data_IF_503064062295
#
_entry.id   IF_503064062295
#
_cell.length_a   1.000
_cell.length_b   1.000
_cell.length_c   1.000
_cell.angle_alpha   90.00
_cell.angle_beta   90.00
_cell.angle_gamma   90.00
#
_symmetry.space_group_name_H-M   'P 1'
#
loop_
_entity.id
_entity.type
_entity.pdbx_description
1 polymer ?
#
# COMPACT_ATOMS: atom_id res chain seq x y z
N UNK A 1 -33.08 -25.05 -28.05
CA UNK A 1 -33.47 -23.61 -28.12
C UNK A 1 -32.13 -22.62 -28.31
N UNK A 2 -31.80 -21.89 -29.51
CA UNK A 2 -30.47 -21.41 -30.21
C UNK A 2 -31.31 -19.90 -29.96
N UNK A 3 -30.41 -18.91 -29.18
CA UNK A 3 -30.85 -18.11 -28.92
C UNK A 3 -30.92 -16.37 -29.57
N UNK A 4 -31.76 -15.95 -30.17
CA UNK A 4 -31.45 -14.30 -30.67
C UNK A 4 -31.24 -14.20 -32.02
N UNK A 5 -31.90 -14.18 -33.05
CA UNK A 5 -32.03 -14.03 -34.60
C UNK A 5 -31.28 -12.83 -34.62
N UNK A 6 -29.97 -12.50 -35.35
CA UNK A 6 -29.43 -11.54 -36.30
C UNK A 6 -29.09 -10.23 -35.76
N UNK A 7 -30.19 -9.40 -35.54
CA UNK A 7 -30.28 -7.76 -35.90
C UNK A 7 -30.43 -7.56 -34.45
N UNK A 8 -31.51 -7.53 -33.58
CA UNK A 8 -31.79 -7.00 -32.50
C UNK A 8 -30.98 -7.57 -31.64
N UNK A 9 -30.68 -8.27 -31.53
CA UNK A 9 -29.53 -8.82 -30.20
C UNK A 9 -28.63 -7.77 -30.04
N UNK A 10 -28.13 -7.78 -31.52
CA UNK A 10 -26.78 -6.83 -31.59
C UNK A 10 -27.19 -5.45 -30.97
N UNK A 11 -28.17 -4.84 -30.88
CA UNK A 11 -28.97 -3.08 -30.87
C UNK A 11 -28.61 -3.09 -29.04
N UNK A 12 -29.54 -4.08 -28.28
CA UNK A 12 -29.03 -4.85 -26.56
C UNK A 12 -27.78 -4.74 -26.52
N UNK A 13 -26.96 -5.78 -26.86
CA UNK A 13 -25.16 -5.89 -26.80
C UNK A 13 -24.42 -4.78 -26.84
N UNK A 14 -24.87 -4.25 -28.12
CA UNK A 14 -23.96 -2.36 -28.11
C UNK A 14 -24.69 -1.66 -26.83
N UNK A 15 -25.64 -1.91 -26.34
CA UNK A 15 -26.21 -0.57 -25.53
C UNK A 15 -26.04 -1.16 -23.93
N UNK A 16 -25.78 -2.62 -23.54
CA UNK A 16 -25.07 -3.01 -22.70
C UNK A 16 -23.52 -2.51 -22.47
N UNK A 17 -22.24 -2.71 -23.85
CA UNK A 17 -21.50 -2.41 -23.65
C UNK A 17 -21.42 -1.21 -23.01
N UNK A 18 -22.23 -0.09 -24.36
CA UNK A 18 -21.80 0.96 -23.78
C UNK A 18 -21.88 1.57 -22.08
N UNK A 19 -23.15 1.07 -21.22
CA UNK A 19 -23.43 0.69 -20.35
C UNK A 19 -22.37 0.58 -18.90
N UNK A 20 -21.81 -0.50 -19.43
CA UNK A 20 -20.40 -1.59 -18.86
C UNK A 20 -19.69 -0.41 -18.92
N UNK A 21 -19.21 -0.11 -20.05
CA UNK A 21 -18.19 1.00 -20.21
C UNK A 21 -18.05 2.58 -19.39
N UNK A 22 -19.62 3.08 -19.22
CA UNK A 22 -19.36 4.35 -18.46
C UNK A 22 -19.67 3.87 -16.91
N UNK A 23 -20.33 2.92 -16.75
CA UNK A 23 -20.06 2.47 -15.13
C UNK A 23 -18.96 2.09 -14.47
N UNK A 24 -18.01 1.66 -15.40
CA UNK A 24 -16.44 1.30 -14.97
C UNK A 24 -15.64 2.99 -15.32
N UNK A 25 -16.02 3.88 -15.85
CA UNK A 25 -15.51 5.03 -15.68
C UNK A 25 -16.26 5.94 -14.98
N UNK A 26 -17.27 5.51 -14.39
CA UNK A 26 -18.00 6.34 -13.23
C UNK A 26 -17.28 6.11 -11.98
N UNK A 27 -17.08 4.60 -11.65
CA UNK A 27 -16.34 3.83 -10.94
C UNK A 27 -15.01 4.47 -10.45
N UNK A 28 -13.97 4.33 -11.54
CA UNK A 28 -12.75 4.83 -11.61
C UNK A 28 -12.56 6.89 -11.10
N UNK A 29 -13.37 7.36 -11.76
CA UNK A 29 -14.06 9.02 -11.58
C UNK A 29 -14.05 9.15 -10.39
N UNK A 30 -15.04 8.26 -9.79
CA UNK A 30 -15.61 8.16 -8.01
C UNK A 30 -14.17 8.18 -7.69
N UNK A 31 -13.54 6.86 -7.49
CA UNK A 31 -12.29 6.42 -6.92
C UNK A 31 -11.26 7.77 -6.54
N UNK A 32 -11.25 8.28 -7.93
CA UNK A 32 -9.85 9.26 -8.29
C UNK A 32 -10.45 10.07 -7.27
N UNK A 33 -11.64 11.27 -6.95
CA UNK A 33 -11.95 11.92 -6.82
C UNK A 33 -11.88 11.47 -5.35
N UNK A 34 -12.50 10.76 -4.15
CA UNK A 34 -12.12 10.33 -3.18
C UNK A 34 -10.49 10.03 -2.82
N UNK A 35 -9.69 9.84 -3.51
CA UNK A 35 -8.52 9.71 -3.33
C UNK A 35 -7.74 11.19 -3.52
N UNK A 36 -7.99 12.14 -4.14
CA UNK A 36 -7.93 13.13 -4.28
C UNK A 36 -8.47 14.27 -3.20
N UNK A 37 -9.42 14.01 -2.69
CA UNK A 37 -9.90 14.68 -1.76
C UNK A 37 -9.23 14.14 -0.20
N UNK A 38 -9.00 13.26 -0.03
CA UNK A 38 -8.05 13.02 1.27
C UNK A 38 -6.71 13.08 0.88
N UNK A 39 -6.00 13.13 -0.52
CA UNK A 39 -4.63 14.12 -0.48
C UNK A 39 -4.67 15.38 -0.20
N UNK A 40 -6.16 16.21 -0.69
CA UNK A 40 -5.94 17.69 -0.23
C UNK A 40 -6.03 17.94 1.10
N UNK A 41 -6.67 17.24 2.14
CA UNK A 41 -6.93 16.96 3.17
C UNK A 41 -5.66 16.95 3.84
N UNK A 42 -5.28 16.09 3.54
CA UNK A 42 -3.67 15.09 4.38
C UNK A 42 -2.88 16.95 3.52
N UNK A 43 -2.57 17.20 2.63
CA UNK A 43 -1.56 18.56 2.52
C UNK A 43 -1.94 19.66 3.32
N UNK A 44 -3.44 19.76 3.44
CA UNK A 44 -3.55 20.94 4.30
C UNK A 44 -3.19 20.71 5.46
N UNK A 45 -3.09 19.87 6.23
CA UNK A 45 -2.86 19.37 7.56
C UNK A 45 -1.35 19.70 7.18
N UNK A 46 -0.49 18.97 6.32
CA UNK A 46 0.65 19.20 6.07
C UNK A 46 1.30 20.13 6.53
N UNK A 47 0.59 21.37 5.42
CA UNK A 47 0.99 22.40 5.27
C UNK A 47 0.06 24.23 6.60
N UNK A 48 -0.28 23.60 6.88
CA UNK A 48 -0.82 24.41 8.63
C UNK A 48 0.62 24.41 9.55
N UNK A 49 0.86 25.23 9.60
CA UNK A 49 2.08 25.13 10.70
C UNK A 49 2.02 24.18 11.86
N UNK A 50 3.19 23.37 12.38
CA UNK A 50 3.21 22.36 12.67
C UNK A 50 2.66 22.48 14.16
N UNK A 51 1.68 21.82 14.87
CA UNK A 51 1.25 22.47 16.13
C UNK A 51 2.69 22.72 16.91
N UNK A 52 2.89 23.68 17.84
CA UNK A 52 3.96 23.64 18.51
C UNK A 52 3.86 22.19 19.09
N UNK A 53 5.08 21.56 19.34
CA UNK A 53 5.17 20.40 19.97
C UNK A 53 4.38 20.08 20.69
N UNK A 54 3.39 18.98 20.55
CA UNK A 54 2.74 19.01 21.96
C UNK A 54 3.38 18.75 22.92
N UNK A 55 4.56 17.81 22.79
CA UNK A 55 5.91 18.01 23.73
C UNK A 55 6.21 19.08 24.49
N UNK A 56 5.84 20.31 24.34
CA UNK A 56 6.15 21.45 24.84
C UNK A 56 5.39 21.92 25.45
N UNK A 57 3.86 21.68 25.53
CA UNK A 57 2.62 21.84 26.26
C UNK A 57 2.56 21.89 27.95
N UNK A 58 2.94 22.17 29.00
CA UNK A 58 2.98 21.47 30.26
C UNK A 58 1.91 20.50 30.44
N UNK A 59 0.89 20.85 30.22
CA UNK A 59 -0.47 20.01 30.74
C UNK A 59 -0.19 18.44 29.57
N UNK A 60 0.44 18.28 28.52
CA UNK A 60 0.40 17.16 27.82
C UNK A 60 1.68 16.77 28.06
N UNK A 61 2.88 17.60 28.64
CA UNK A 61 3.94 16.49 29.62
C UNK A 61 3.58 15.70 30.61
N UNK A 62 2.84 16.42 31.33
CA UNK A 62 2.19 16.18 32.76
C UNK A 62 1.19 14.35 32.38
N UNK A 63 0.17 14.78 31.14
CA UNK A 63 -0.99 13.90 30.09
C UNK A 63 0.22 12.55 30.11
N UNK A 64 1.55 12.99 29.42
CA UNK A 64 1.74 12.07 28.63
C UNK A 64 2.93 11.29 30.05
N UNK A 65 3.61 12.18 30.92
CA UNK A 65 4.13 11.24 32.07
C UNK A 65 3.40 10.05 32.73
N UNK A 66 1.72 10.66 33.06
CA UNK A 66 0.85 9.55 33.64
C UNK A 66 0.42 8.62 32.19
N UNK A 67 0.35 8.65 31.07
CA UNK A 67 0.68 7.57 30.15
C UNK A 67 1.59 6.76 30.36
N UNK A 68 2.77 7.42 30.58
CA UNK A 68 3.81 6.43 30.65
C UNK A 68 3.59 5.75 31.60
N UNK A 69 2.98 5.82 32.93
CA UNK A 69 2.68 5.35 34.19
C UNK A 69 1.56 4.13 33.75
N UNK A 70 1.02 4.46 32.95
CA UNK A 70 -0.33 3.39 32.63
C UNK A 70 -0.10 2.46 31.42
N UNK A 71 1.17 2.44 30.87
CA UNK A 71 1.53 1.89 29.78
C UNK A 71 1.13 0.72 29.53
N UNK A 72 0.81 -0.47 30.38
CA UNK A 72 0.68 -1.33 30.23
C UNK A 72 -0.47 -2.09 29.71
N UNK A 73 -1.80 -1.36 28.74
CA UNK A 73 -2.69 -1.86 28.33
C UNK A 73 -2.89 -0.52 27.21
N UNK A 74 -2.12 -0.65 25.70
CA UNK A 74 -2.35 -0.34 24.91
C UNK A 74 -3.55 -0.78 23.80
N UNK A 75 -4.56 -2.48 24.42
CA UNK A 75 -5.34 -2.39 23.60
C UNK A 75 -6.62 -1.82 23.21
N UNK A 76 -6.74 -0.26 23.53
CA UNK A 76 -7.32 0.44 22.57
C UNK A 76 -7.13 1.58 21.44
N UNK A 77 -5.89 1.24 21.63
CA UNK A 77 -5.30 2.24 20.69
C UNK A 77 -4.19 2.02 19.03
N UNK A 78 -4.95 1.68 18.17
CA UNK A 78 -4.75 0.66 16.98
C UNK A 78 -2.96 1.25 16.46
N UNK A 79 -3.06 2.62 16.82
CA UNK A 79 -1.55 3.28 16.22
C UNK A 79 -0.49 2.80 17.33
N UNK A 80 -0.95 1.94 18.42
CA UNK A 80 0.02 1.86 19.90
C UNK A 80 0.17 0.64 19.39
N UNK A 81 -0.77 -0.56 19.37
CA UNK A 81 -0.88 -1.95 18.81
C UNK A 81 0.45 -2.32 17.35
N UNK A 82 0.47 -1.19 16.02
CA UNK A 82 1.39 -1.77 15.43
C UNK A 82 2.63 -1.25 15.68
N UNK A 83 3.06 -0.54 17.01
CA UNK A 83 4.38 -0.35 16.75
C UNK A 83 5.26 -1.56 18.01
N UNK A 84 4.21 -2.50 18.18
CA UNK A 84 4.81 -3.89 19.30
C UNK A 84 4.99 -4.80 18.22
N UNK A 85 4.83 -4.65 16.78
CA UNK A 85 5.62 -5.91 16.24
C UNK A 85 7.04 -5.56 16.66
N UNK A 86 7.84 -6.84 16.90
CA UNK A 86 9.59 -6.82 17.14
C UNK A 86 9.94 -7.03 16.24
N UNK A 87 10.90 -5.60 16.65
CA UNK A 87 12.04 -5.71 15.08
C UNK A 87 12.26 -6.72 14.12
N UNK A 88 12.12 -6.88 12.75
CA UNK A 88 12.51 -8.01 12.40
C UNK A 88 13.87 -8.39 12.90
N UNK A 89 13.93 -9.73 13.24
CA UNK A 89 15.11 -9.51 14.03
C UNK A 89 16.15 -10.75 13.33
N UNK A 90 15.77 -10.47 11.60
CA UNK A 90 16.51 -11.54 11.24
C UNK A 90 18.15 -10.69 11.18
N UNK A 91 19.06 -11.45 11.30
CA UNK A 91 20.80 -11.04 11.09
C UNK A 91 20.75 -10.68 9.16
N UNK A 92 21.66 -9.99 9.22
CA UNK A 92 22.04 -10.42 8.09
C UNK A 92 22.96 -11.77 7.47
N UNK A 93 22.63 -12.35 6.83
CA UNK A 93 23.15 -13.46 6.51
C UNK A 93 24.40 -13.63 6.42
N UNK A 94 25.28 -14.45 7.73
CA UNK A 94 26.67 -13.75 7.80
C UNK A 94 27.43 -15.19 7.04
N UNK A 95 26.31 -15.78 6.23
CA UNK A 95 27.18 -16.90 4.80
C UNK A 95 26.56 -16.49 3.47
N UNK A 96 27.20 -17.42 2.86
CA UNK A 96 26.46 -17.46 1.13
C UNK A 96 25.18 -18.32 1.14
N UNK A 97 25.10 -19.43 2.07
CA UNK A 97 24.30 -20.64 1.96
C UNK A 97 23.08 -19.45 2.32
N UNK A 98 23.32 -19.04 3.46
CA UNK A 98 21.93 -18.41 3.92
C UNK A 98 21.39 -17.50 2.97
N UNK A 99 22.02 -16.50 2.83
CA UNK A 99 21.26 -15.44 1.86
C UNK A 99 21.12 -16.50 0.20
N UNK A 100 21.66 -17.45 -0.15
CA UNK A 100 20.44 -18.16 -0.86
C UNK A 100 19.11 -18.89 -0.74
N UNK A 101 18.93 -19.78 0.55
CA UNK A 101 18.22 -20.16 1.15
C UNK A 101 16.98 -19.40 1.36
N UNK A 102 17.39 -18.17 1.85
CA UNK A 102 16.14 -16.99 1.88
C UNK A 102 15.77 -16.60 0.85
N UNK A 103 16.06 -16.34 -0.21
CA UNK A 103 15.64 -16.10 -1.58
C UNK A 103 14.14 -16.90 -1.59
N UNK A 104 13.34 -16.03 -2.70
CA UNK A 104 12.01 -16.83 -2.88
C UNK A 104 12.06 -17.65 -3.74
N UNK A 105 11.48 -18.96 -4.18
CA UNK A 105 11.38 -20.08 -5.03
C UNK A 105 11.81 -19.45 -6.76
N UNK A 106 11.14 -18.07 -6.91
CA UNK A 106 11.42 -17.55 -8.28
C UNK A 106 12.92 -16.44 -7.82
N UNK A 107 13.42 -16.47 -7.20
CA UNK A 107 14.46 -15.28 -7.31
C UNK A 107 16.09 -16.04 -8.18
N UNK A 108 16.39 -15.06 -8.22
CA UNK A 108 17.88 -15.68 -9.27
C UNK A 108 19.08 -15.45 -8.15
N UNK A 109 19.53 -16.68 -7.89
CA UNK A 109 20.78 -16.92 -6.70
C UNK A 109 22.16 -15.95 -7.35
N UNK A 110 22.19 -15.73 -8.50
CA UNK A 110 23.05 -14.72 -9.36
C UNK A 110 22.51 -13.93 -10.43
N UNK A 111 23.42 -12.78 -10.45
CA UNK A 111 22.71 -12.06 -11.55
C UNK A 111 23.19 -12.66 -12.53
N UNK A 112 22.23 -13.03 -13.75
CA UNK A 112 22.61 -13.66 -15.20
C UNK A 112 23.86 -12.87 -15.78
N UNK A 113 24.25 -13.48 -16.15
CA UNK A 113 25.36 -12.73 -17.17
C UNK A 113 25.47 -13.63 -18.51
N UNK A 114 25.34 -12.69 -19.48
CA UNK A 114 25.03 -13.39 -21.05
C UNK A 114 26.67 -14.28 -21.53
N UNK A 115 26.93 -15.49 -21.92
CA UNK A 115 28.30 -15.18 -22.19
C UNK A 115 28.84 -14.82 -23.29
N UNK A 116 30.54 -14.74 -22.87
CA UNK A 116 31.09 -13.67 -23.63
C UNK A 116 31.01 -14.39 -25.20
N UNK A 117 30.29 -13.69 -26.37
CA UNK A 117 30.44 -14.38 -27.40
C UNK A 117 31.75 -14.23 -27.99
N UNK A 118 32.20 -15.07 -29.18
CA UNK A 118 33.32 -15.09 -29.78
C UNK A 118 33.42 -13.63 -31.00
N UNK A 119 33.46 -12.78 -30.88
CA UNK A 119 33.55 -11.98 -31.80
C UNK A 119 34.40 -11.92 -32.81
N UNK A 120 35.13 -12.60 -33.01
CA UNK A 120 35.97 -13.41 -33.91
C UNK A 120 36.14 -13.95 -34.67
N UNK A 121 34.69 -14.39 -35.24
CA UNK A 121 34.38 -15.57 -36.41
C UNK A 121 33.76 -14.89 -37.18
#
# INVERSE_FOLDING_TARGET
MNTVTGGGAYYFAKQSINADRQARFEAEATRKAQLKAMEAEHKRQASLPAPANPADDPSLKRANMTRFQNATDDVASPSAEASHDPAPTRHEPMTENERVVEKGKYEAAEPFRPPRGNRFS
#
